data_IF_384715678295
#
_entry.id   IF_384715678295
#
_cell.length_a   1.000
_cell.length_b   1.000
_cell.length_c   1.000
_cell.angle_alpha   90.00
_cell.angle_beta   90.00
_cell.angle_gamma   90.00
#
_symmetry.space_group_name_H-M   'P 1'
#
loop_
_entity.id
_entity.type
_entity.pdbx_description
1 polymer ?
#
# COMPACT_ATOMS: atom_id res chain seq x y z
N UNK A 1 -20.48 0.37 -7.30
CA UNK A 1 -21.65 -0.94 -7.63
C UNK A 1 -22.44 -0.58 -6.45
N UNK A 2 -23.40 -0.06 -6.48
CA UNK A 2 -24.66 -0.04 -5.69
C UNK A 2 -25.96 -1.12 -5.77
N UNK A 3 -24.95 -2.41 -5.89
CA UNK A 3 -25.68 -3.61 -6.37
C UNK A 3 -26.36 -4.15 -5.07
N UNK A 4 -27.42 -4.35 -4.97
CA UNK A 4 -28.14 -5.55 -4.19
C UNK A 4 -28.16 -6.93 -5.11
N UNK A 5 -27.78 -8.38 -4.33
CA UNK A 5 -28.05 -9.27 -4.84
C UNK A 5 -29.47 -9.06 -5.62
N UNK A 6 -29.62 -9.71 -7.00
CA UNK A 6 -30.79 -9.79 -7.80
C UNK A 6 -31.50 -8.79 -8.42
N UNK A 7 -30.94 -7.67 -7.82
CA UNK A 7 -31.59 -6.10 -9.29
C UNK A 7 -30.88 -6.45 -10.43
N UNK A 8 -30.98 -5.63 -11.30
CA UNK A 8 -30.85 -4.74 -12.44
C UNK A 8 -29.81 -3.77 -12.01
N UNK A 9 -28.57 -3.86 -12.25
CA UNK A 9 -28.13 -2.40 -12.16
C UNK A 9 -28.64 -1.35 -12.69
N UNK A 10 -28.68 -0.43 -11.83
CA UNK A 10 -29.91 0.93 -12.25
C UNK A 10 -28.87 1.64 -13.14
N UNK A 11 -27.66 1.42 -12.96
CA UNK A 11 -26.33 2.62 -13.34
C UNK A 11 -25.24 1.35 -14.07
N UNK A 12 -24.94 1.89 -15.69
CA UNK A 12 -23.85 1.37 -15.90
C UNK A 12 -22.66 2.58 -15.40
N UNK A 13 -21.88 2.47 -14.98
CA UNK A 13 -20.61 3.69 -14.54
C UNK A 13 -20.78 4.01 -13.11
N UNK A 14 -19.48 4.73 -12.91
CA UNK A 14 -19.19 5.46 -11.37
C UNK A 14 -20.40 6.31 -11.23
N UNK A 15 -20.95 6.43 -10.12
CA UNK A 15 -21.66 7.34 -10.04
C UNK A 15 -20.78 8.60 -9.18
N UNK A 16 -20.40 9.46 -9.66
CA UNK A 16 -19.50 10.93 -9.43
C UNK A 16 -18.10 9.90 -9.92
N UNK A 17 -17.75 9.78 -10.76
CA UNK A 17 -16.05 9.20 -11.24
C UNK A 17 -15.46 10.42 -11.14
N UNK A 18 -15.02 11.28 -10.35
CA UNK A 18 -13.52 11.98 -10.41
C UNK A 18 -12.72 11.21 -10.46
N UNK A 19 -11.41 11.16 -11.11
CA UNK A 19 -10.57 10.74 -10.74
C UNK A 19 -9.46 10.82 -9.02
N UNK A 20 -8.96 9.93 -8.08
CA UNK A 20 -8.54 10.22 -7.46
C UNK A 20 -7.54 11.42 -7.05
N UNK A 21 -7.36 11.80 -6.42
CA UNK A 21 -6.47 12.92 -6.33
C UNK A 21 -4.93 12.10 -5.62
N UNK A 22 -3.96 13.14 -5.67
CA UNK A 22 -2.76 12.55 -4.99
C UNK A 22 -3.21 12.49 -3.84
N UNK A 23 -2.05 11.25 -3.06
CA UNK A 23 -2.44 11.20 -1.17
C UNK A 23 -3.52 10.39 -0.96
N UNK A 24 -4.62 10.56 -1.88
CA UNK A 24 -5.81 9.56 -1.63
C UNK A 24 -5.66 8.08 -1.57
N UNK A 25 -6.08 7.62 -0.39
CA UNK A 25 -6.23 6.55 0.16
C UNK A 25 -7.35 5.24 -1.11
N UNK A 26 -6.84 4.58 -1.82
CA UNK A 26 -8.01 3.63 -2.40
C UNK A 26 -8.16 2.57 -2.63
N UNK A 27 -9.21 1.85 -2.73
CA UNK A 27 -9.80 0.53 -2.62
C UNK A 27 -9.82 0.01 -3.94
N UNK A 28 -9.07 -0.62 -5.02
CA UNK A 28 -9.31 -1.50 -6.48
C UNK A 28 -9.10 -2.67 -6.16
N UNK A 29 -9.45 -3.50 -7.15
CA UNK A 29 -9.58 -4.78 -8.11
C UNK A 29 -7.76 -5.04 -8.27
N UNK A 30 -6.83 -6.04 -7.63
CA UNK A 30 -6.06 -6.51 -8.04
C UNK A 30 -5.94 -6.97 -9.78
N UNK A 31 -4.97 -5.94 -10.84
CA UNK A 31 -5.61 -6.66 -12.01
C UNK A 31 -5.47 -7.94 -12.71
N UNK A 32 -4.82 -9.15 -11.95
CA UNK A 32 -4.78 -10.35 -12.01
C UNK A 32 -5.63 -10.87 -11.51
N UNK A 33 -5.91 -10.83 -10.37
CA UNK A 33 -6.38 -11.84 -8.92
C UNK A 33 -7.88 -11.24 -8.72
N UNK A 34 -8.26 -10.09 -9.10
CA UNK A 34 -9.68 -9.44 -8.77
C UNK A 34 -9.94 -9.38 -7.41
N UNK A 35 -8.60 -9.72 -6.61
CA UNK A 35 -8.51 -9.32 -4.97
C UNK A 35 -9.09 -7.37 -4.26
N UNK A 36 -9.48 -7.45 -3.49
CA UNK A 36 -9.31 -5.87 -2.89
C UNK A 36 -8.25 -6.08 -2.57
N UNK A 37 -7.49 -4.88 -3.44
CA UNK A 37 -6.39 -4.04 -2.39
C UNK A 37 -6.49 -2.57 -2.60
N UNK A 38 -5.43 -2.48 -0.87
CA UNK A 38 -5.95 -0.90 -0.12
C UNK A 38 -4.66 -0.22 -0.53
N UNK A 39 -4.41 0.86 -1.30
CA UNK A 39 -3.05 1.57 -1.55
C UNK A 39 -3.19 2.95 -1.93
N UNK A 40 -2.12 3.73 -1.13
CA UNK A 40 -2.19 5.51 -1.51
C UNK A 40 -1.39 5.81 -3.01
N UNK A 41 -2.09 6.42 -3.38
CA UNK A 41 -1.97 6.85 -4.78
C UNK A 41 -0.59 8.18 -4.83
N UNK A 42 0.18 7.96 -5.20
CA UNK A 42 1.11 8.90 -5.64
C UNK A 42 1.06 9.30 -7.11
N UNK A 43 1.03 8.52 -7.55
CA UNK A 43 1.99 9.41 -9.06
C UNK A 43 -0.05 9.05 -10.01
N UNK A 44 -0.34 10.39 -10.61
CA UNK A 44 -1.56 10.60 -11.77
C UNK A 44 -1.36 10.43 -12.99
N UNK A 45 -1.63 10.52 -14.12
CA UNK A 45 -1.53 10.48 -15.60
C UNK A 45 -0.78 11.61 -15.59
N UNK A 46 0.59 11.15 -16.91
CA UNK A 46 1.24 12.49 -16.63
C UNK A 46 2.14 12.58 -15.83
N UNK A 47 1.97 11.82 -14.22
CA UNK A 47 3.60 11.97 -13.75
C UNK A 47 4.63 10.92 -14.05
N UNK A 48 5.97 11.23 -13.36
CA UNK A 48 7.04 10.26 -13.52
C UNK A 48 7.22 10.27 -12.35
N UNK A 49 7.15 9.17 -11.93
CA UNK A 49 7.26 8.65 -10.40
C UNK A 49 8.83 7.51 -10.48
N UNK A 50 9.98 7.72 -9.35
CA UNK A 50 10.93 7.19 -9.34
C UNK A 50 11.27 6.71 -7.80
N UNK A 51 12.22 6.21 -7.35
CA UNK A 51 12.59 5.72 -5.77
C UNK A 51 13.99 6.23 -6.35
N UNK A 52 14.60 6.60 -5.43
CA UNK A 52 16.20 6.87 -5.20
C UNK A 52 15.76 6.79 -3.45
N UNK A 53 17.02 5.54 -3.02
CA UNK A 53 17.19 5.13 -1.46
C UNK A 53 16.47 5.15 -0.76
N UNK A 54 15.31 4.40 -1.41
CA UNK A 54 14.04 4.49 -0.42
C UNK A 54 12.86 5.81 -0.74
N UNK A 55 12.98 7.07 -1.32
CA UNK A 55 12.40 8.16 -1.17
C UNK A 55 11.59 8.45 -2.69
N UNK A 56 10.64 8.90 -2.48
CA UNK A 56 10.11 8.79 -3.75
C UNK A 56 10.48 9.94 -4.31
N UNK A 57 10.37 9.56 -5.81
CA UNK A 57 10.83 10.95 -6.49
C UNK A 57 9.77 11.36 -7.39
N UNK A 58 9.36 12.83 -7.28
CA UNK A 58 7.69 12.29 -8.01
C UNK A 58 8.19 14.39 -9.06
N UNK A 59 8.02 13.87 -10.70
CA UNK A 59 8.57 14.66 -11.65
C UNK A 59 9.87 15.38 -11.48
N UNK A 60 10.83 14.54 -11.22
CA UNK A 60 12.18 14.66 -10.79
C UNK A 60 12.31 16.02 -9.35
N UNK A 61 11.64 16.03 -8.49
CA UNK A 61 11.77 16.16 -7.18
C UNK A 61 11.29 14.90 -6.27
N UNK A 62 12.56 15.13 -5.17
CA UNK A 62 12.32 14.37 -4.20
C UNK A 62 11.33 15.02 -3.47
N UNK A 63 10.20 13.83 -2.28
CA UNK A 63 9.35 14.41 -1.94
C UNK A 63 10.02 14.88 -0.71
N UNK A 64 9.62 15.37 0.14
CA UNK A 64 9.94 15.81 1.44
C UNK A 64 9.86 14.50 2.49
N UNK A 65 11.07 14.01 3.46
CA UNK A 65 10.84 13.29 4.09
C UNK A 65 11.63 13.61 5.69
N UNK A 66 11.03 13.41 6.44
CA UNK A 66 11.14 13.39 7.35
C UNK A 66 10.99 12.48 8.73
N UNK A 67 12.27 12.40 9.59
CA UNK A 67 12.39 10.96 10.33
C UNK A 67 11.29 11.56 11.55
N UNK A 68 10.14 10.61 11.82
CA UNK A 68 9.31 11.02 12.99
C UNK A 68 8.77 9.92 13.73
N UNK A 69 10.25 9.17 14.00
CA UNK A 69 10.88 8.22 15.12
C UNK A 69 10.31 6.36 15.03
N UNK A 70 9.38 6.20 15.59
CA UNK A 70 9.14 4.91 15.53
C UNK A 70 7.91 4.35 15.71
N UNK A 71 7.49 3.64 14.38
CA UNK A 71 6.30 2.89 14.72
C UNK A 71 5.72 1.50 15.60
N UNK A 72 5.63 1.26 16.39
CA UNK A 72 5.18 -0.34 16.83
C UNK A 72 3.79 -0.99 16.77
N UNK A 73 4.57 -1.70 15.76
CA UNK A 73 3.29 -3.25 14.72
C UNK A 73 3.15 -3.74 15.89
N UNK A 74 1.75 -4.15 16.51
CA UNK A 74 1.29 -5.51 17.23
C UNK A 74 1.89 -6.40 16.41
N UNK A 75 2.35 -7.63 16.99
CA UNK A 75 2.41 -8.78 16.18
C UNK A 75 0.81 -9.77 16.51
N UNK A 76 0.49 -9.85 14.91
CA UNK A 76 -0.58 -11.00 15.11
C UNK A 76 -0.54 -12.23 15.16
N UNK A 77 -1.47 -13.19 15.19
CA UNK A 77 -1.01 -13.91 15.08
C UNK A 77 -0.23 -15.22 13.86
N UNK A 78 -0.06 -14.34 12.82
CA UNK A 78 0.71 -14.29 11.78
C UNK A 78 1.89 -13.99 11.80
N UNK A 79 3.35 -13.90 11.58
CA UNK A 79 4.63 -14.48 12.16
C UNK A 79 4.89 -12.90 12.60
N UNK A 80 6.57 -13.11 13.14
CA UNK A 80 7.25 -12.62 13.50
C UNK A 80 7.97 -11.39 12.72
N UNK A 81 8.55 -10.60 13.24
CA UNK A 81 9.07 -9.55 13.10
C UNK A 81 9.82 -9.69 11.41
N UNK A 82 9.59 -8.56 10.76
CA UNK A 82 10.82 -9.52 9.32
C UNK A 82 12.38 -8.76 9.94
N UNK A 83 12.84 -9.42 9.48
CA UNK A 83 14.18 -9.41 10.52
C UNK A 83 15.16 -8.38 9.70
N UNK A 84 14.42 -7.67 8.62
CA UNK A 84 15.30 -6.77 8.00
C UNK A 84 14.83 -5.33 8.40
N UNK A 85 14.94 -4.97 9.44
CA UNK A 85 15.28 -3.80 10.17
C UNK A 85 13.78 -3.81 11.51
N UNK A 86 13.50 -4.25 11.35
CA UNK A 86 12.47 -4.75 12.77
C UNK A 86 13.41 -4.95 14.08
N UNK A 87 13.47 -3.97 15.07
CA UNK A 87 13.68 -4.12 16.21
C UNK A 87 12.57 -5.04 16.79
N UNK A 88 12.74 -6.07 17.60
CA UNK A 88 12.03 -7.04 18.48
C UNK A 88 12.47 -6.39 19.54
N UNK A 89 10.86 -6.02 20.71
CA UNK A 89 11.50 -5.34 21.49
C UNK A 89 11.44 -6.51 22.72
N UNK A 90 11.47 -5.84 24.10
CA UNK A 90 11.49 -7.02 25.25
C UNK A 90 10.41 -6.86 25.30
N UNK A 91 9.41 -8.33 25.99
CA UNK A 91 8.49 -8.48 25.65
C UNK A 91 6.92 -8.85 24.77
N UNK A 92 8.05 -9.00 23.69
CA UNK A 92 7.76 -10.06 22.12
C UNK A 92 6.24 -9.86 21.79
N UNK A 93 5.74 -8.46 21.75
CA UNK A 93 4.58 -8.48 21.12
C UNK A 93 4.15 -7.72 20.55
N UNK A 94 5.27 -6.83 20.04
CA UNK A 94 5.68 -5.29 18.79
C UNK A 94 6.86 -5.37 18.27
N UNK A 95 6.68 -5.25 16.83
CA UNK A 95 7.59 -4.85 16.47
C UNK A 95 7.74 -3.57 15.69
N UNK A 96 9.22 -3.20 15.78
CA UNK A 96 9.80 -1.80 15.96
C UNK A 96 9.97 -1.52 14.77
N UNK A 97 9.82 -0.02 13.65
CA UNK A 97 9.95 0.21 12.44
C UNK A 97 10.21 1.58 12.26
N UNK A 98 11.07 1.87 11.57
CA UNK A 98 11.31 3.57 11.79
C UNK A 98 9.89 3.82 11.02
N UNK A 99 9.83 5.12 11.38
CA UNK A 99 8.59 5.94 10.81
C UNK A 99 9.19 7.29 10.07
N UNK A 100 8.47 7.93 9.08
CA UNK A 100 8.61 8.83 8.20
C UNK A 100 7.58 9.41 7.59
N UNK A 101 7.55 10.93 8.24
CA UNK A 101 6.55 11.40 7.64
C UNK A 101 6.73 11.83 6.04
N UNK A 102 6.32 11.88 5.37
CA UNK A 102 6.38 12.42 3.45
C UNK A 102 5.33 13.11 3.51
N UNK A 103 5.54 14.12 2.76
CA UNK A 103 4.68 15.27 2.33
C UNK A 103 4.52 15.82 0.76
N UNK A 104 3.53 15.63 -0.06
CA UNK A 104 3.35 15.72 -1.07
C UNK A 104 3.47 16.82 -1.73
N UNK A 105 3.65 17.32 -2.98
CA UNK A 105 3.95 18.77 -3.34
C UNK A 105 2.44 20.07 -3.11
N UNK A 106 1.26 19.22 -2.56
CA UNK A 106 0.00 19.61 -1.94
C UNK A 106 0.05 20.12 -1.00
N UNK A 107 0.91 19.84 -0.21
CA UNK A 107 1.59 20.00 1.44
C UNK A 107 1.11 19.20 2.36
N UNK A 108 -0.11 18.37 1.81
CA UNK A 108 -0.59 16.88 2.37
C UNK A 108 0.13 16.14 2.57
N UNK A 109 0.73 15.83 4.12
CA UNK A 109 1.59 14.96 4.60
C UNK A 109 0.84 13.24 5.15
N UNK A 110 1.83 12.54 5.24
CA UNK A 110 1.64 10.85 5.69
C UNK A 110 2.45 10.20 6.41
N UNK A 111 1.96 9.23 6.99
CA UNK A 111 2.97 8.12 7.94
C UNK A 111 3.39 7.40 6.67
N UNK A 112 4.89 6.90 6.87
CA UNK A 112 5.00 5.51 6.14
C UNK A 112 5.93 4.70 6.81
N UNK A 113 5.90 3.50 6.83
CA UNK A 113 7.16 2.59 7.64
C UNK A 113 8.01 1.82 6.55
N UNK A 114 9.31 2.28 6.96
CA UNK A 114 10.69 1.51 6.57
C UNK A 114 11.19 0.98 7.02
N UNK A 115 11.87 -0.25 6.76
CA UNK A 115 12.78 -1.48 7.59
C UNK A 115 14.12 -1.21 7.10
N UNK A 116 14.36 -0.15 6.48
CA UNK A 116 15.87 0.54 6.10
C UNK A 116 15.91 -0.22 4.44
N UNK A 117 17.13 -0.19 3.87
CA UNK A 117 17.67 -0.56 2.94
C UNK A 117 17.61 -1.82 2.76
N UNK A 118 16.01 -2.65 1.73
CA UNK A 118 16.01 -3.90 1.24
C UNK A 118 16.81 -4.23 0.62
N UNK A 119 17.40 -3.65 -0.39
CA UNK A 119 18.31 -4.53 -1.56
C UNK A 119 17.25 -4.85 -2.80
N UNK A 120 17.74 -5.56 -3.47
CA UNK A 120 17.23 -6.03 -4.65
C UNK A 120 16.60 -7.36 -4.33
N UNK A 121 15.25 -8.21 -4.34
CA UNK A 121 14.75 -8.81 -4.43
C UNK A 121 14.35 -9.50 -6.09
N UNK A 122 14.27 -11.43 -5.69
CA UNK A 122 13.61 -11.77 -7.04
C UNK A 122 11.99 -12.31 -6.81
N UNK A 123 11.53 -11.77 -7.92
CA UNK A 123 10.02 -11.99 -8.03
C UNK A 123 10.01 -13.21 -8.37
N UNK A 124 9.19 -13.59 -7.39
CA UNK A 124 8.06 -15.37 -7.82
C UNK A 124 7.11 -15.05 -8.55
N UNK A 125 6.78 -16.12 -8.91
CA UNK A 125 5.27 -16.22 -9.28
C UNK A 125 4.94 -16.95 -8.50
N UNK A 126 3.21 -16.86 -8.58
CA UNK A 126 1.96 -17.57 -7.56
C UNK A 126 2.58 -19.29 -7.11
N UNK A 127 3.11 -19.86 -8.02
CA UNK A 127 3.85 -21.40 -7.72
C UNK A 127 5.13 -21.27 -7.44
N UNK A 128 5.71 -20.26 -7.06
CA UNK A 128 6.71 -20.62 -6.14
C UNK A 128 8.38 -20.66 -6.93
N UNK A 129 7.67 -20.54 -8.05
CA UNK A 129 8.71 -20.36 -9.59
C UNK A 129 9.56 -18.85 -9.36
N UNK A 130 10.61 -18.97 -10.25
CA UNK A 130 10.99 -17.37 -10.14
C UNK A 130 10.08 -16.36 -11.69
N UNK A 131 9.92 -15.68 -11.69
CA UNK A 131 9.15 -14.60 -12.46
C UNK A 131 10.26 -14.23 -13.56
N UNK A 132 10.46 -14.72 -14.92
CA UNK A 132 11.33 -14.19 -15.84
C UNK A 132 10.97 -12.86 -16.42
N UNK A 133 11.93 -11.97 -17.05
CA UNK A 133 11.84 -10.97 -17.74
C UNK A 133 11.82 -11.53 -19.72
N UNK A 134 11.62 -10.47 -20.41
CA UNK A 134 12.33 -10.85 -21.71
C UNK A 134 13.07 -11.80 -22.35
N UNK A 135 13.69 -11.66 -21.38
CA UNK A 135 15.31 -12.65 -22.17
C UNK A 135 15.30 -13.95 -21.62
N UNK A 136 14.01 -13.95 -20.24
CA UNK A 136 14.42 -15.74 -19.80
C UNK A 136 15.15 -15.11 -18.12
N UNK A 137 15.44 -14.57 -18.26
CA UNK A 137 16.25 -13.81 -16.69
C UNK A 137 15.71 -14.04 -15.65
N UNK A 138 16.09 -14.45 -14.67
CA UNK A 138 15.28 -14.08 -13.19
C UNK A 138 15.02 -12.18 -12.92
N UNK A 139 13.33 -12.06 -12.48
CA UNK A 139 13.53 -10.93 -13.00
C UNK A 139 13.57 -9.96 -10.96
N UNK A 140 14.48 -9.71 -11.33
CA UNK A 140 14.90 -8.82 -10.03
C UNK A 140 14.94 -7.14 -9.97
N UNK A 141 13.93 -7.20 -8.76
CA UNK A 141 13.50 -5.48 -8.01
C UNK A 141 14.14 -4.95 -7.15
N UNK A 142 14.71 -3.75 -7.19
CA UNK A 142 15.04 -3.47 -6.38
C UNK A 142 14.05 -2.07 -5.41
N UNK A 143 13.24 -2.33 -4.77
CA UNK A 143 11.97 -1.66 -4.05
C UNK A 143 12.23 0.15 -4.11
N UNK A 144 13.85 0.07 -3.37
CA UNK A 144 14.32 1.30 -2.69
C UNK A 144 14.64 2.18 -3.88
N UNK A 145 15.22 1.92 -5.38
CA UNK A 145 16.11 2.06 -7.02
C UNK A 145 14.91 1.65 -7.94
N UNK A 146 14.00 2.47 -8.08
CA UNK A 146 13.13 2.23 -9.50
C UNK A 146 13.24 3.34 -10.25
N UNK A 147 13.57 3.10 -11.73
CA UNK A 147 13.76 3.89 -12.68
C UNK A 147 12.61 4.60 -12.58
N UNK A 148 12.86 6.04 -13.27
CA UNK A 148 11.49 6.88 -13.47
C UNK A 148 10.32 6.07 -14.48
N UNK A 149 9.67 5.86 -14.02
CA UNK A 149 8.42 5.83 -14.38
C UNK A 149 7.52 6.82 -15.05
N UNK A 150 6.96 7.06 -16.17
CA UNK A 150 5.74 7.97 -16.73
C UNK A 150 3.96 7.24 -16.45
N UNK A 151 3.34 7.34 -15.83
CA UNK A 151 2.15 7.24 -15.55
C UNK A 151 1.55 7.40 -16.94
N UNK A 152 0.87 6.29 -17.39
CA UNK A 152 -0.13 6.73 -18.90
C UNK A 152 -1.44 7.13 -18.26
N UNK A 153 -2.22 7.93 -19.01
CA UNK A 153 -3.28 7.91 -18.82
C UNK A 153 -3.93 7.15 -18.57
N UNK A 154 -5.12 7.26 -17.71
CA UNK A 154 -5.66 6.14 -17.17
C UNK A 154 -5.48 5.24 -16.55
N UNK A 155 -4.41 5.36 -15.98
CA UNK A 155 -3.65 4.88 -14.92
C UNK A 155 -3.22 5.32 -13.42
N UNK A 156 -2.82 4.53 -12.38
CA UNK A 156 -2.35 5.50 -11.51
C UNK A 156 -1.40 4.50 -10.79
N UNK A 157 0.03 5.47 -10.11
CA UNK A 157 0.63 4.84 -9.42
C UNK A 157 0.80 4.54 -8.17
N UNK A 158 -0.12 3.62 -7.70
CA UNK A 158 0.20 3.16 -5.78
C UNK A 158 0.89 2.61 -5.17
N UNK A 159 1.01 3.21 -3.77
CA UNK A 159 2.19 2.59 -2.99
C UNK A 159 1.90 2.85 -1.53
N UNK A 160 1.63 1.29 -1.34
CA UNK A 160 1.61 1.31 0.18
C UNK A 160 2.41 1.85 1.55
N UNK A 161 1.65 2.32 2.62
CA UNK A 161 2.40 3.33 3.58
C UNK A 161 3.35 2.64 4.47
N UNK A 162 3.50 1.17 4.24
CA UNK A 162 4.50 0.31 4.71
C UNK A 162 5.28 -0.10 3.87
N UNK A 163 6.31 0.56 3.17
CA UNK A 163 7.06 0.56 2.06
C UNK A 163 7.81 -0.95 2.02
N UNK A 164 8.43 -1.44 2.85
CA UNK A 164 9.10 -2.72 2.88
C UNK A 164 8.15 -3.95 2.67
N UNK A 165 6.80 -4.10 3.33
CA UNK A 165 5.62 -4.68 3.50
C UNK A 165 4.57 -4.64 2.22
N UNK A 166 5.03 -3.98 1.22
CA UNK A 166 4.10 -3.80 0.12
C UNK A 166 4.30 -4.45 -0.95
N UNK A 167 3.54 -5.22 -1.64
CA UNK A 167 3.38 -4.88 -2.77
C UNK A 167 2.49 -4.35 -3.99
N UNK A 168 2.97 -3.34 -3.79
CA UNK A 168 2.68 -2.20 -4.97
C UNK A 168 2.59 -2.02 -6.44
N UNK A 169 3.25 -0.87 -6.90
CA UNK A 169 3.12 -1.15 -8.72
C UNK A 169 4.63 -0.20 -8.82
N UNK A 170 5.71 -0.41 -7.78
CA UNK A 170 6.74 -0.85 -7.82
C UNK A 170 6.78 -1.72 -8.34
N UNK A 171 6.78 -3.00 -8.27
CA UNK A 171 6.20 -4.72 -8.82
C UNK A 171 5.42 -4.95 -9.55
N UNK A 172 5.67 -5.39 -11.06
CA UNK A 172 4.95 -5.65 -11.88
C UNK A 172 3.65 -6.57 -11.66
N UNK A 173 2.23 -6.21 -12.02
CA UNK A 173 1.25 -7.32 -11.69
C UNK A 173 1.59 -8.58 -12.13
N UNK A 174 1.57 -9.32 -11.08
CA UNK A 174 1.37 -10.67 -11.12
C UNK A 174 0.88 -11.14 -10.16
N UNK A 175 0.10 -12.89 -9.98
CA UNK A 175 -0.17 -13.45 -9.14
C UNK A 175 0.74 -13.36 -7.93
N UNK A 176 -0.43 -13.04 -6.99
CA UNK A 176 0.72 -12.82 -5.52
C UNK A 176 1.80 -12.34 -5.25
N UNK A 177 1.79 -11.43 -6.29
CA UNK A 177 3.16 -9.98 -6.51
C UNK A 177 2.26 -8.49 -6.56
N UNK A 178 2.97 -7.72 -7.28
CA UNK A 178 3.11 -6.39 -7.22
C UNK A 178 1.39 -6.11 -7.98
N UNK A 179 0.93 -5.23 -8.04
CA UNK A 179 0.13 -4.67 -8.83
C UNK A 179 0.75 -3.94 -10.26
N UNK A 180 1.83 -3.34 -10.24
CA UNK A 180 1.77 -2.67 -11.34
C UNK A 180 1.01 -1.06 -11.32
N UNK A 181 0.86 -0.69 -12.58
CA UNK A 181 0.30 0.64 -13.15
C UNK A 181 -1.06 0.45 -12.83
N UNK A 182 -1.92 0.34 -11.70
CA UNK A 182 -3.52 0.21 -11.74
C UNK A 182 -4.69 1.35 -12.65
N UNK A 183 -5.31 0.62 -13.76
CA UNK A 183 -6.11 1.15 -14.30
C UNK A 183 -7.21 1.66 -13.59
N UNK A 184 -7.48 3.17 -13.73
CA UNK A 184 -8.65 3.66 -13.29
C UNK A 184 -9.96 3.17 -12.96
N UNK A 185 -10.08 2.58 -13.81
CA UNK A 185 -11.53 1.65 -13.84
C UNK A 185 -11.68 0.32 -12.92
N UNK A 186 -10.33 0.01 -12.43
CA UNK A 186 -10.31 -0.94 -11.04
C UNK A 186 -10.58 -0.62 -9.86
N UNK A 187 -10.39 0.89 -9.87
CA UNK A 187 -11.02 1.26 -8.39
C UNK A 187 -12.48 0.68 -8.18
N UNK A 188 -12.39 0.52 -7.06
CA UNK A 188 -13.57 0.53 -5.96
C UNK A 188 -14.38 1.72 -5.38
N UNK A 189 -13.52 2.52 -4.77
CA UNK A 189 -13.78 4.12 -4.34
C UNK A 189 -12.39 4.61 -3.41
N UNK A 190 -12.42 5.35 -2.96
CA UNK A 190 -11.57 6.28 -1.85
C UNK A 190 -11.69 6.00 -0.60
N UNK A 191 -11.27 5.32 0.36
CA UNK A 191 -10.77 5.51 1.64
C UNK A 191 -10.66 6.84 2.35
N UNK A 192 -11.43 7.07 2.85
CA UNK A 192 -11.30 8.72 3.30
C UNK A 192 -11.56 8.15 5.17
N UNK A 193 -11.79 7.46 6.27
CA UNK A 193 -11.91 7.50 7.80
C UNK A 193 -11.68 5.99 8.12
N UNK A 194 -11.17 6.54 8.89
CA UNK A 194 -10.81 4.87 9.94
C UNK A 194 -12.52 4.57 10.81
N UNK A 195 -13.20 3.60 10.06
CA UNK A 195 -14.84 3.57 11.01
C UNK A 195 -14.74 2.40 12.19
N UNK A 196 -13.25 1.73 12.18
CA UNK A 196 -13.27 0.93 13.13
C UNK A 196 -11.52 0.08 12.94
N UNK A 197 -11.24 0.34 14.19
CA UNK A 197 -9.89 -0.05 14.28
C UNK A 197 -9.56 -1.04 15.44
N UNK A 198 -8.66 -2.23 15.84
CA UNK A 198 -8.72 -2.66 17.12
C UNK A 198 -7.20 -2.88 17.18
N UNK A 199 -6.28 -3.72 18.04
CA UNK A 199 -4.59 -3.61 18.57
C UNK A 199 -4.44 -4.93 17.77
N UNK A 200 -5.57 -5.77 17.56
CA UNK A 200 -5.31 -7.09 16.92
C UNK A 200 -5.90 -8.23 18.12
N UNK A 201 -6.28 -7.86 19.35
CA UNK A 201 -6.19 -9.20 20.28
C UNK A 201 -7.78 -9.12 20.74
N UNK A 202 -8.95 -8.82 19.83
CA UNK A 202 -9.90 -8.75 19.08
C UNK A 202 -10.70 -9.95 19.05
N UNK A 203 -11.65 -10.82 19.35
CA UNK A 203 -11.91 -12.10 19.33
C UNK A 203 -13.10 -12.11 18.59
N UNK A 204 -12.95 -12.72 17.53
CA UNK A 204 -14.52 -12.90 16.72
C UNK A 204 -15.82 -13.77 17.03
N UNK A 205 -15.52 -14.55 17.93
CA UNK A 205 -16.63 -15.06 18.93
C UNK A 205 -16.96 -14.03 20.13
N UNK A 206 -16.20 -13.64 20.58
CA UNK A 206 -16.16 -12.67 21.96
C UNK A 206 -16.19 -10.78 21.63
N UNK A 207 -17.57 -10.66 21.66
CA UNK A 207 -18.13 -9.18 21.37
C UNK A 207 -17.62 -8.04 22.13
N UNK A 208 -17.47 -8.20 23.58
CA UNK A 208 -16.70 -7.46 23.99
C UNK A 208 -15.22 -7.36 24.21
N UNK A 209 -14.35 -8.41 23.48
CA UNK A 209 -13.16 -7.80 23.03
C UNK A 209 -12.92 -7.07 22.17
N UNK A 210 -13.83 -6.61 21.50
CA UNK A 210 -14.48 -5.49 20.42
C UNK A 210 -13.98 -4.17 21.07
N UNK A 211 -14.67 -4.34 21.91
CA UNK A 211 -14.74 -2.44 23.12
C UNK A 211 -13.19 -2.20 23.58
N UNK A 212 -12.52 -3.82 23.97
CA UNK A 212 -11.45 -3.36 24.65
C UNK A 212 -9.86 -3.50 24.03
N UNK A 213 -10.57 -3.98 23.06
CA UNK A 213 -9.11 -4.05 21.84
C UNK A 213 -9.15 -2.62 20.77
N UNK A 214 -10.32 -2.19 21.30
CA UNK A 214 -10.49 -0.98 19.90
C UNK A 214 -9.65 0.42 20.24
N UNK A 215 -9.34 0.78 19.33
CA UNK A 215 -8.18 1.72 18.96
C UNK A 215 -9.42 2.94 18.97
N UNK A 216 -9.61 3.54 20.27
CA UNK A 216 -10.30 4.71 20.05
C UNK A 216 -10.01 6.53 19.40
N UNK A 217 -8.58 6.16 19.63
CA UNK A 217 -7.45 7.33 19.00
C UNK A 217 -7.81 7.54 17.44
N UNK A 218 -8.52 6.07 16.93
CA UNK A 218 -8.13 5.92 15.52
C UNK A 218 -9.30 5.98 15.00
N UNK A 219 -10.63 5.49 15.45
CA UNK A 219 -11.96 5.95 15.13
C UNK A 219 -12.28 7.20 14.75
N UNK A 220 -12.70 7.52 13.68
CA UNK A 220 -13.12 8.37 13.10
C UNK A 220 -12.22 9.99 12.21
N UNK A 221 -10.73 8.77 12.65
CA UNK A 221 -9.82 9.79 12.10
C UNK A 221 -9.39 9.43 10.28
N UNK A 222 -9.51 10.98 9.71
CA UNK A 222 -9.17 10.83 8.29
C UNK A 222 -7.56 10.21 8.33
N UNK A 223 -7.45 9.12 6.96
CA UNK A 223 -6.63 8.77 6.12
C UNK A 223 -5.25 9.30 5.45
#
# INVERSE_FOLDING_TARGET
KLSLPGEPALFEGRIFASLPERGDVVIFKHPVTGADYVKRVIGLPGDTVAMEDGVVVLNGAALAREDAGHADIAMGPNPACRSDGGVVVEGGTVCRYRQFRETLPSGESYMTVDFGAVGARFLTDGDGGLSLDASGAPLRIDPDNIAPVVVPEGKLFVMGDNRDNSLDSRFPAVRDGGVGLVDADLLVGRASRVLWSTDGSAEWLLPWTWFTAARWDRIGSDL
#
